data_IF_502383173307
#
_entry.id   IF_502383173307
#
_cell.length_a   1.000
_cell.length_b   1.000
_cell.length_c   1.000
_cell.angle_alpha   90.00
_cell.angle_beta   90.00
_cell.angle_gamma   90.00
#
_symmetry.space_group_name_H-M   'P 1'
#
loop_
_entity.id
_entity.type
_entity.pdbx_description
1 polymer ?
#
# COMPACT_ATOMS: atom_id res chain seq x y z
N UNK A 1 3.86 -18.27 2.89
CA UNK A 1 4.38 -17.28 2.06
C UNK A 1 3.92 -16.89 0.48
N UNK A 2 3.44 -15.48 0.51
CA UNK A 2 3.15 -15.37 -0.83
C UNK A 2 4.36 -15.27 -1.79
N UNK A 3 3.52 -15.57 -2.97
CA UNK A 3 4.81 -15.43 -4.49
C UNK A 3 4.36 -13.63 -4.83
N UNK A 4 6.11 -13.12 -4.91
CA UNK A 4 5.91 -11.96 -5.07
C UNK A 4 5.21 -11.30 -6.27
N UNK A 5 4.69 -12.10 -7.53
CA UNK A 5 4.41 -11.87 -8.97
C UNK A 5 2.82 -11.87 -8.20
N UNK A 6 2.39 -12.35 -7.24
CA UNK A 6 0.44 -12.49 -6.56
C UNK A 6 0.66 -11.15 -5.78
N UNK A 7 1.82 -11.00 -5.26
CA UNK A 7 1.67 -9.51 -4.57
C UNK A 7 1.15 -8.40 -5.61
N UNK A 8 2.69 -8.40 -6.76
CA UNK A 8 2.74 -7.01 -7.48
C UNK A 8 1.54 -6.94 -8.62
N UNK A 9 0.55 -8.46 -8.85
CA UNK A 9 -0.79 -8.24 -9.81
C UNK A 9 -1.59 -7.93 -8.51
N UNK A 10 -1.70 -8.15 -7.64
CA UNK A 10 -2.55 -7.41 -6.66
C UNK A 10 -2.40 -5.64 -6.16
N UNK A 11 -1.29 -5.58 -6.06
CA UNK A 11 -1.16 -4.35 -5.69
C UNK A 11 -1.39 -3.46 -6.81
N UNK A 12 -1.54 -3.72 -8.14
CA UNK A 12 -1.90 -3.24 -9.32
C UNK A 12 -3.20 -3.39 -9.70
N UNK A 13 -3.73 -4.48 -9.22
CA UNK A 13 -5.64 -4.56 -8.95
C UNK A 13 -5.88 -3.71 -8.34
N UNK A 14 -5.15 -2.65 -7.15
CA UNK A 14 -5.72 -2.13 -5.96
C UNK A 14 -5.90 -0.77 -6.97
N UNK A 15 -4.78 -0.33 -7.07
CA UNK A 15 -4.03 0.95 -7.80
C UNK A 15 -5.42 1.07 -9.00
N UNK A 16 -5.61 0.26 -9.69
CA UNK A 16 -6.14 0.25 -10.81
C UNK A 16 -8.09 0.45 -10.82
N UNK A 17 -8.42 -0.38 -9.69
CA UNK A 17 -9.45 -0.64 -9.43
C UNK A 17 -10.20 0.64 -8.48
N UNK A 18 -9.14 1.26 -7.68
CA UNK A 18 -9.59 2.64 -6.58
C UNK A 18 -8.79 3.46 -7.04
N UNK A 19 -8.23 3.81 -8.35
CA UNK A 19 -7.62 5.32 -8.80
C UNK A 19 -6.51 5.66 -8.16
N UNK A 20 -5.53 4.63 -7.37
CA UNK A 20 -5.05 5.10 -6.20
C UNK A 20 -3.55 5.77 -6.93
N UNK A 21 -2.91 6.65 -6.39
CA UNK A 21 -1.78 7.66 -6.97
C UNK A 21 -0.63 6.25 -7.12
N UNK A 22 -0.48 5.81 -6.04
CA UNK A 22 0.48 5.12 -5.77
C UNK A 22 0.01 3.51 -4.83
N UNK A 23 0.71 2.43 -4.98
CA UNK A 23 0.31 1.49 -4.29
C UNK A 23 2.44 0.74 -3.67
N UNK A 24 2.64 0.90 -2.75
CA UNK A 24 3.92 0.77 -2.44
C UNK A 24 3.88 -0.52 -1.48
N UNK A 25 4.89 -1.51 -1.53
CA UNK A 25 4.63 -2.54 -0.78
C UNK A 25 6.02 -2.45 -0.08
N UNK A 26 5.89 -2.77 1.74
CA UNK A 26 6.95 -2.07 2.23
C UNK A 26 6.87 -3.49 3.32
N UNK A 27 7.83 -3.41 4.65
CA UNK A 27 8.05 -4.23 5.42
C UNK A 27 9.12 -5.49 5.07
N UNK A 28 9.17 -6.32 5.32
CA UNK A 28 9.47 -7.99 5.51
C UNK A 28 9.65 -8.60 3.82
N UNK A 29 8.08 -8.51 2.90
CA UNK A 29 8.70 -8.34 1.79
C UNK A 29 9.42 -7.57 1.18
N UNK A 30 9.49 -6.30 1.31
CA UNK A 30 10.08 -5.48 0.21
C UNK A 30 11.52 -5.21 0.46
N UNK A 31 12.38 -6.25 1.85
CA UNK A 31 13.19 -6.00 2.60
C UNK A 31 14.14 -7.28 1.61
N UNK A 32 13.12 -8.24 1.07
CA UNK A 32 13.63 -10.17 1.09
C UNK A 32 13.82 -10.63 2.56
N UNK A 33 13.26 -10.41 3.65
CA UNK A 33 13.31 -10.53 5.04
C UNK A 33 12.14 -11.24 5.77
N UNK A 34 11.50 -12.17 4.90
CA UNK A 34 10.25 -13.10 4.85
C UNK A 34 10.46 -14.11 5.57
N UNK A 35 9.74 -14.46 6.52
CA UNK A 35 9.15 -15.30 7.55
C UNK A 35 8.04 -15.92 7.40
N UNK A 36 7.71 -17.17 7.61
CA UNK A 36 6.27 -17.89 7.93
C UNK A 36 5.41 -16.89 8.31
N UNK A 37 5.65 -16.14 9.52
CA UNK A 37 5.02 -15.25 10.30
C UNK A 37 4.68 -13.81 9.45
N UNK A 38 5.57 -13.61 8.49
CA UNK A 38 5.57 -12.35 7.60
C UNK A 38 4.18 -11.88 6.92
N UNK A 39 3.13 -10.45 7.41
CA UNK A 39 2.09 -10.08 6.51
C UNK A 39 2.89 -8.90 5.53
N UNK A 40 2.15 -9.22 4.35
CA UNK A 40 2.37 -8.46 3.10
C UNK A 40 1.91 -7.08 3.95
N UNK A 41 2.89 -6.17 3.53
CA UNK A 41 2.36 -4.35 4.29
C UNK A 41 2.90 -3.79 2.81
N UNK A 42 1.15 -3.25 2.45
CA UNK A 42 0.82 -1.85 1.57
C UNK A 42 0.54 -1.35 2.10
N UNK A 43 1.08 0.29 1.61
CA UNK A 43 0.56 1.28 1.84
C UNK A 43 -0.10 1.73 0.12
N UNK A 44 -1.58 2.06 0.38
CA UNK A 44 -2.20 2.57 -0.70
C UNK A 44 -2.09 3.85 -0.84
N UNK A 45 -1.70 4.71 -1.27
CA UNK A 45 -2.17 6.40 -1.51
C UNK A 45 -3.23 6.68 -2.53
N UNK A 46 -4.35 6.90 -1.89
CA UNK A 46 -5.74 7.25 -2.74
C UNK A 46 -6.60 8.10 -1.98
N UNK A 47 -6.74 9.23 -2.78
CA UNK A 47 -7.89 10.24 -2.41
C UNK A 47 -9.15 9.60 -1.99
N UNK A 48 -9.63 10.06 -1.20
CA UNK A 48 -11.01 9.36 -0.25
C UNK A 48 -11.59 10.49 0.49
N UNK A 49 -12.91 10.62 1.35
CA UNK A 49 -13.30 11.34 2.04
C UNK A 49 -13.83 10.25 3.53
N UNK A 50 -13.63 10.31 4.38
CA UNK A 50 -14.07 9.72 5.65
C UNK A 50 -12.57 9.15 6.10
N UNK A 51 -12.80 8.34 6.80
CA UNK A 51 -11.86 7.46 7.87
C UNK A 51 -10.75 6.39 7.32
N UNK A 52 -9.74 6.78 7.16
CA UNK A 52 -8.78 5.26 6.61
C UNK A 52 -9.20 3.77 6.81
N UNK A 53 -9.99 3.71 8.50
CA UNK A 53 -10.09 2.04 8.41
C UNK A 53 -11.27 2.15 7.17
N UNK A 54 -12.46 2.79 7.10
CA UNK A 54 -13.47 2.30 6.41
C UNK A 54 -12.87 2.43 5.03
N UNK A 55 -11.91 2.88 4.39
CA UNK A 55 -11.65 2.77 3.38
C UNK A 55 -10.56 1.56 2.92
N UNK A 56 -10.30 1.00 4.18
CA UNK A 56 -9.58 -0.03 4.12
C UNK A 56 -9.95 -1.26 3.92
N UNK A 57 -11.60 -1.29 4.96
CA UNK A 57 -12.21 -2.34 4.75
C UNK A 57 -12.89 -2.18 3.09
N UNK A 58 -13.44 -1.40 2.58
CA UNK A 58 -13.82 -1.58 0.89
C UNK A 58 -12.82 -1.87 0.01
N UNK A 59 -11.64 -1.62 0.72
CA UNK A 59 -10.42 -2.25 -0.62
C UNK A 59 -10.88 -3.52 -0.21
N UNK A 60 -10.62 -4.04 1.07
CA UNK A 60 -10.40 -5.64 1.29
C UNK A 60 -11.70 -6.52 0.55
N UNK A 61 -13.05 -5.60 1.17
CA UNK A 61 -14.04 -5.80 0.84
C UNK A 61 -14.47 -6.53 -1.02
N UNK A 62 -14.18 -5.11 -1.24
CA UNK A 62 -14.15 -5.25 -3.17
C UNK A 62 -13.24 -6.29 -3.30
N UNK A 63 -11.86 -6.96 -3.27
CA UNK A 63 -10.84 -7.34 -4.01
C UNK A 63 -10.89 -8.89 -3.11
N UNK A 64 -11.78 -8.70 -2.36
CA UNK A 64 -11.74 -10.59 -1.77
C UNK A 64 -10.35 -11.16 -1.46
N UNK A 65 -9.68 -10.53 -0.47
CA UNK A 65 -8.07 -10.85 0.30
C UNK A 65 -8.02 -12.28 -0.13
N UNK A 66 -6.99 -12.95 -0.50
CA UNK A 66 -6.88 -14.37 -0.53
C UNK A 66 -5.38 -14.99 0.44
N UNK A 67 -4.75 -13.98 0.76
CA UNK A 67 -3.53 -13.67 1.98
C UNK A 67 -3.97 -13.04 2.72
N UNK A 68 -2.88 -12.88 3.78
CA UNK A 68 -2.86 -11.39 4.83
C UNK A 68 -2.15 -10.64 4.49
N UNK A 69 -2.64 -9.65 4.63
CA UNK A 69 -2.54 -8.23 3.74
C UNK A 69 -2.68 -7.41 4.56
N UNK A 70 -1.52 -6.42 5.05
CA UNK A 70 -2.15 -5.40 5.92
C UNK A 70 -1.84 -3.79 5.04
N UNK A 71 -2.88 -3.23 4.90
CA UNK A 71 -3.27 -2.09 4.25
C UNK A 71 -3.71 -0.54 5.10
N UNK A 72 -2.58 0.28 4.65
CA UNK A 72 -1.65 1.31 5.03
C UNK A 72 -2.40 2.17 4.34
N UNK A 73 -3.75 2.73 4.67
CA UNK A 73 -4.59 3.74 3.42
C UNK A 73 -4.40 5.01 3.93
N UNK A 74 -3.88 5.95 3.15
CA UNK A 74 -3.42 7.54 3.00
C UNK A 74 -3.98 8.19 2.27
N UNK A 75 -4.65 9.30 1.94
CA UNK A 75 -4.62 10.04 1.18
C UNK A 75 -3.13 10.89 0.55
N UNK A 76 -3.00 11.57 -0.25
CA UNK A 76 -1.98 11.87 -0.82
C UNK A 76 -1.50 13.45 0.03
N UNK A 77 -2.28 13.91 0.33
CA UNK A 77 -1.95 15.07 1.31
C UNK A 77 -1.57 14.76 2.35
N UNK A 78 -2.21 13.57 3.40
CA UNK A 78 -1.89 13.31 4.55
C UNK A 78 -0.36 12.51 4.45
N UNK A 79 -0.10 12.24 3.46
CA UNK A 79 1.56 11.18 3.40
C UNK A 79 2.16 12.41 3.15
N UNK A 80 2.05 13.78 2.21
CA UNK A 80 2.91 14.98 2.51
C UNK A 80 3.31 15.48 3.83
N UNK A 81 1.93 15.87 4.38
CA UNK A 81 2.25 16.46 5.38
C UNK A 81 2.99 15.57 6.61
N UNK A 82 2.82 14.04 6.75
CA UNK A 82 3.21 13.37 7.49
C UNK A 82 4.89 13.67 7.60
N UNK A 83 5.29 13.33 6.05
CA UNK A 83 6.64 13.59 5.71
C UNK A 83 7.13 15.05 6.13
N UNK A 84 6.52 16.03 5.87
CA UNK A 84 6.92 17.32 6.32
C UNK A 84 7.24 17.55 7.81
N UNK A 85 6.07 16.89 8.41
CA UNK A 85 6.59 16.61 10.25
C UNK A 85 7.71 15.64 10.78
N UNK A 86 8.22 15.09 9.96
CA UNK A 86 9.40 14.44 9.99
C UNK A 86 8.64 12.84 10.80
N UNK A 87 7.73 12.29 10.32
CA UNK A 87 7.41 11.23 9.96
C UNK A 87 8.19 9.87 8.88
N UNK A 88 9.84 9.33 9.96
CA UNK A 88 10.48 8.74 9.15
C UNK A 88 9.89 7.38 8.72
N UNK A 89 9.07 6.86 9.43
CA UNK A 89 8.26 5.39 8.64
C UNK A 89 8.33 5.69 7.72
N UNK A 90 6.69 6.94 7.46
CA UNK A 90 6.47 7.17 6.50
C UNK A 90 7.25 7.78 5.01
N UNK A 91 8.55 7.91 5.40
CA UNK A 91 9.46 8.63 4.31
C UNK A 91 10.32 7.56 3.67
N UNK A 92 10.53 6.64 4.74
CA UNK A 92 11.29 5.42 4.51
C UNK A 92 10.05 4.34 3.49
N UNK A 93 8.81 4.46 3.82
CA UNK A 93 8.06 3.44 3.00
C UNK A 93 8.23 4.05 1.76
N UNK A 94 7.96 5.34 0.91
CA UNK A 94 7.63 6.27 -0.11
C UNK A 94 9.30 6.11 -0.65
N UNK A 95 10.40 6.75 -0.34
CA UNK A 95 11.83 6.35 -0.52
C UNK A 95 12.41 4.89 -0.75
N UNK A 96 12.31 4.04 -0.25
CA UNK A 96 12.64 2.79 -0.42
C UNK A 96 11.91 1.28 -0.50
N UNK A 97 10.34 1.83 -0.65
CA UNK A 97 9.16 0.92 -0.72
C UNK A 97 9.48 0.28 -2.41
N UNK A 98 9.22 -0.93 -2.42
CA UNK A 98 8.37 -1.04 -3.99
C UNK A 98 7.27 -0.82 -4.47
N UNK A 99 7.49 0.29 -5.17
CA UNK A 99 6.16 0.18 -5.99
C UNK A 99 5.81 -0.50 -6.93
N UNK A 100 4.52 -0.67 -7.08
CA UNK A 100 3.48 -1.59 -7.66
C UNK A 100 2.75 -1.45 -8.40
N UNK A 101 2.10 0.07 -8.28
CA UNK A 101 1.37 0.98 -9.11
C UNK A 101 1.92 2.56 -8.85
N UNK A 102 1.56 2.62 -10.24
CA UNK A 102 1.93 4.39 -9.76
C UNK A 102 1.15 4.90 -11.27
N UNK A 103 0.50 5.93 -10.54
CA UNK A 103 -0.33 6.55 -12.01
C UNK A 103 -0.21 7.38 -12.72
N UNK A 104 -0.35 7.60 -13.76
CA UNK A 104 -0.01 8.11 -15.00
C UNK A 104 0.24 9.28 -14.44
N UNK A 105 0.94 10.37 -14.83
CA UNK A 105 1.00 11.52 -14.20
C UNK A 105 1.10 12.54 -15.65
N UNK A 106 0.02 12.95 -15.87
CA UNK A 106 -0.66 13.81 -16.88
C UNK A 106 -1.18 14.90 -16.50
#
# INVERSE_FOLDING_TARGET
MVAMNRIEEFGWLIGREFNAERVILFGSYARGAVTDDSDVDLLVIVSFEGRNVDKSVEIRLKLRLKFPVDLLVRTPEKVRQRIEMGDGFMREIVEEGKVLYEADSR
#
